data_IF_814092449340
#
_entry.id   IF_814092449340
#
_cell.length_a   1.000
_cell.length_b   1.000
_cell.length_c   1.000
_cell.angle_alpha   90.00
_cell.angle_beta   90.00
_cell.angle_gamma   90.00
#
_symmetry.space_group_name_H-M   'P 1'
#
loop_
_entity.id
_entity.type
_entity.pdbx_description
1 polymer ?
#
# COMPACT_ATOMS: atom_id res chain seq x y z
N UNK A 1 -12.33 3.88 -7.85
CA UNK A 1 -11.40 4.16 -6.47
C UNK A 1 -10.91 5.10 -5.93
N UNK A 2 -10.51 5.86 -5.35
CA UNK A 2 -10.08 7.02 -4.55
C UNK A 2 -8.58 7.00 -4.69
N UNK A 3 -7.60 8.33 -4.89
CA UNK A 3 -6.77 8.62 -5.21
C UNK A 3 -5.74 9.21 -3.83
N UNK A 4 -5.12 9.03 -3.31
CA UNK A 4 -4.36 9.98 -2.80
C UNK A 4 -2.70 10.77 -2.86
N UNK A 5 -2.71 11.88 -2.82
CA UNK A 5 -1.60 12.37 -3.68
C UNK A 5 -0.08 12.47 -2.91
N UNK A 6 0.96 12.27 -2.68
CA UNK A 6 2.12 12.55 -2.03
C UNK A 6 2.54 13.97 -2.72
N UNK A 7 2.89 14.47 -1.28
CA UNK A 7 3.65 16.14 -1.10
C UNK A 7 5.09 15.94 -2.13
N UNK A 8 5.12 17.13 -3.63
CA UNK A 8 7.06 16.24 -4.03
C UNK A 8 7.97 16.20 -2.84
N UNK A 9 8.98 15.12 -3.42
CA UNK A 9 9.91 14.67 -2.64
C UNK A 9 9.45 13.43 -1.62
N UNK A 10 8.51 13.57 -1.09
CA UNK A 10 7.71 11.88 -0.31
C UNK A 10 7.38 10.84 -1.00
N UNK A 11 7.22 10.83 -2.12
CA UNK A 11 7.67 9.34 -2.67
C UNK A 11 8.96 8.36 -2.64
N UNK A 12 9.90 9.09 -2.09
CA UNK A 12 11.43 8.62 -1.97
C UNK A 12 11.47 7.11 -1.49
N UNK A 13 10.32 7.22 -0.43
CA UNK A 13 10.09 6.03 0.44
C UNK A 13 9.59 4.87 -0.18
N UNK A 14 8.60 4.82 -0.81
CA UNK A 14 7.51 4.63 -1.43
C UNK A 14 8.25 3.58 -2.84
N UNK A 15 9.18 4.23 -3.77
CA UNK A 15 9.55 4.25 -5.12
C UNK A 15 11.22 3.60 -3.94
N UNK A 16 11.68 3.68 -2.93
CA UNK A 16 12.44 1.95 -2.26
C UNK A 16 11.45 0.81 -1.87
N UNK A 17 10.56 0.88 -2.10
CA UNK A 17 9.58 -0.61 -1.78
C UNK A 17 9.20 -0.25 -0.08
N UNK A 18 9.37 0.75 0.40
CA UNK A 18 8.55 0.80 2.17
C UNK A 18 7.30 1.45 1.73
N UNK A 19 6.56 0.01 2.61
CA UNK A 19 5.35 -0.08 2.61
C UNK A 19 4.32 1.11 3.44
N UNK A 20 5.15 1.82 4.07
CA UNK A 20 4.32 2.87 4.91
C UNK A 20 4.37 4.26 4.08
N UNK A 21 2.91 4.80 3.86
CA UNK A 21 2.97 6.42 4.03
C UNK A 21 2.44 7.31 4.81
N UNK A 22 3.27 7.98 5.60
CA UNK A 22 2.93 8.82 6.59
C UNK A 22 1.94 10.06 6.38
N UNK A 23 1.19 10.49 7.42
CA UNK A 23 0.35 11.25 7.00
C UNK A 23 1.16 12.83 7.15
N UNK A 24 2.18 13.27 7.24
CA UNK A 24 2.90 14.17 6.80
C UNK A 24 2.92 14.36 5.61
N UNK A 25 3.44 13.18 4.95
CA UNK A 25 3.40 13.14 2.75
C UNK A 25 2.17 13.33 2.48
N UNK A 26 1.04 13.35 2.74
CA UNK A 26 0.44 13.50 2.02
C UNK A 26 -0.47 15.24 1.60
N UNK A 27 -0.82 15.44 0.30
CA UNK A 27 -0.84 16.66 0.20
C UNK A 27 -2.31 16.73 -0.40
N UNK A 28 -2.90 15.57 -0.83
CA UNK A 28 -4.33 15.80 -1.43
C UNK A 28 -4.90 14.27 -1.13
N UNK A 29 -6.10 14.11 -0.74
CA UNK A 29 -7.08 13.07 -1.20
C UNK A 29 -7.31 12.07 -0.33
N UNK A 30 -8.82 11.94 0.25
CA UNK A 30 -9.15 11.04 1.31
C UNK A 30 -9.65 9.92 1.06
N UNK A 31 -10.09 8.87 1.88
CA UNK A 31 -11.00 7.76 1.97
C UNK A 31 -11.31 7.40 3.05
N UNK A 32 -12.01 6.33 3.04
CA UNK A 32 -12.78 6.01 4.44
C UNK A 32 -12.20 4.97 4.82
N UNK A 33 -12.43 4.47 6.28
CA UNK A 33 -10.97 3.57 6.96
C UNK A 33 -11.64 2.39 6.18
N UNK A 34 -10.10 1.84 6.08
CA UNK A 34 -10.00 0.54 5.66
C UNK A 34 -9.86 0.77 3.62
N UNK A 35 -10.08 1.50 2.92
CA UNK A 35 -10.63 1.33 1.80
C UNK A 35 -9.36 1.07 1.08
N UNK A 36 -9.77 0.60 -0.04
CA UNK A 36 -8.34 0.54 -1.02
C UNK A 36 -8.30 2.07 -1.92
N UNK A 37 -6.95 2.52 -1.69
CA UNK A 37 -6.69 4.12 -2.39
C UNK A 37 -5.25 3.79 -3.58
N UNK A 38 -5.56 4.42 -4.43
CA UNK A 38 -4.45 4.47 -5.05
C UNK A 38 -3.25 5.75 -4.89
N UNK A 39 -1.86 5.28 -4.22
CA UNK A 39 -1.20 6.05 -4.01
C UNK A 39 -0.48 6.98 -5.28
N UNK A 40 -0.04 7.78 -5.53
CA UNK A 40 0.38 8.73 -6.69
C UNK A 40 1.64 10.08 -5.56
N UNK A 41 2.18 9.77 -6.57
CA UNK A 41 3.44 11.25 -6.85
C UNK A 41 2.62 12.33 -7.25
N UNK A 42 3.44 13.32 -6.48
CA UNK A 42 2.93 15.14 -7.19
C UNK A 42 3.00 15.10 -8.69
N UNK A 43 3.82 13.80 -9.38
CA UNK A 43 4.03 14.65 -10.71
C UNK A 43 2.83 12.89 -11.59
N UNK A 44 1.71 12.19 -10.74
CA UNK A 44 0.83 11.44 -11.03
C UNK A 44 1.52 10.06 -11.40
N UNK A 45 1.96 9.85 -11.32
CA UNK A 45 3.22 8.54 -11.12
C UNK A 45 2.30 7.45 -10.21
N UNK A 46 2.15 6.56 -10.43
CA UNK A 46 1.98 5.58 -9.33
C UNK A 46 2.66 4.70 -8.91
N UNK A 47 2.38 4.83 -7.17
CA UNK A 47 3.39 4.72 -6.16
C UNK A 47 2.97 3.16 -5.54
N UNK A 48 1.68 2.28 -6.16
CA UNK A 48 0.87 1.96 -4.87
C UNK A 48 -0.41 1.35 -5.05
N UNK A 49 -0.74 0.17 -4.62
CA UNK A 49 -2.54 0.14 -4.15
C UNK A 49 -2.41 0.17 -2.61
N UNK A 50 -3.32 0.79 -1.47
CA UNK A 50 -2.82 1.06 -0.07
C UNK A 50 -4.12 0.59 -0.04
N UNK A 51 -3.96 0.27 1.54
CA UNK A 51 -5.37 0.44 2.81
C UNK A 51 -4.86 1.93 3.18
N UNK A 52 -6.40 3.35 3.44
CA UNK A 52 -6.29 3.89 3.95
C UNK A 52 -6.62 4.41 5.52
N UNK A 53 -6.05 4.64 6.11
CA UNK A 53 -6.12 5.17 7.77
C UNK A 53 -6.86 6.40 8.26
N UNK A 54 -7.69 6.84 8.61
CA UNK A 54 -7.91 8.05 8.79
C UNK A 54 -7.25 8.71 10.38
N UNK A 55 -7.36 7.61 11.22
CA UNK A 55 -6.97 7.78 12.25
C UNK A 55 -5.42 7.58 12.42
N UNK A 56 -4.43 6.68 11.80
CA UNK A 56 -3.33 6.89 11.83
C UNK A 56 -2.59 7.64 11.68
N UNK A 57 -1.02 7.74 12.12
CA UNK A 57 0.25 8.25 11.75
C UNK A 57 0.55 7.93 10.36
N UNK A 58 0.55 6.33 10.48
CA UNK A 58 0.80 5.53 8.73
C UNK A 58 -0.80 5.66 8.06
N UNK A 59 -1.00 7.00 7.43
CA UNK A 59 -2.08 6.95 6.77
C UNK A 59 -2.56 6.19 6.24
N UNK A 60 -2.03 5.46 4.70
CA UNK A 60 -1.66 4.27 4.16
C UNK A 60 -0.52 3.16 4.42
N UNK A 61 -1.25 1.79 4.48
CA UNK A 61 -0.32 0.84 3.92
C UNK A 61 -0.43 0.43 2.89
N UNK A 62 0.83 0.12 1.86
CA UNK A 62 1.08 -0.50 0.60
C UNK A 62 0.32 -2.26 0.65
N UNK A 63 -0.25 -2.31 -0.34
CA UNK A 63 -0.97 -3.91 -0.62
C UNK A 63 -0.02 -4.45 -1.70
N UNK A 64 0.14 -4.01 -2.32
CA UNK A 64 1.48 -4.18 -3.91
C UNK A 64 1.46 -2.48 -4.39
N UNK A 65 2.86 -2.98 -5.44
CA UNK A 65 3.45 -2.04 -5.97
C UNK A 65 3.25 -2.18 -7.87
N UNK A 66 2.80 -3.41 -7.75
CA UNK A 66 1.89 -3.70 -9.10
C UNK A 66 0.68 -2.84 -9.71
N UNK A 67 0.76 -2.40 -10.44
CA UNK A 67 -0.48 -1.13 -10.71
C UNK A 67 -1.39 -2.29 -11.44
N UNK A 68 -1.29 -3.48 -12.22
CA UNK A 68 -2.16 -4.17 -12.58
C UNK A 68 -2.82 -5.11 -11.55
N UNK A 69 -2.23 -4.88 -10.03
CA UNK A 69 -2.82 -6.10 -9.29
C UNK A 69 -3.84 -5.50 -8.55
N UNK A 70 -4.83 -6.63 -8.50
CA UNK A 70 -6.20 -6.41 -7.80
C UNK A 70 -5.93 -6.77 -6.35
N UNK A 71 -6.76 -5.91 -5.53
CA UNK A 71 -6.82 -6.13 -4.28
C UNK A 71 -8.11 -6.18 -4.01
N UNK A 72 -8.22 -7.55 -3.95
CA UNK A 72 -9.40 -9.01 -3.77
C UNK A 72 -9.09 -10.12 -2.59
N UNK A 73 -10.41 -10.85 -2.50
CA UNK A 73 -10.11 -11.84 -2.15
C UNK A 73 -9.21 -13.12 -2.33
N UNK A 74 -9.18 -13.10 -3.63
CA UNK A 74 -7.96 -13.83 -4.88
C UNK A 74 -6.52 -13.44 -4.26
N UNK A 75 -6.43 -11.79 -4.41
CA UNK A 75 -5.01 -11.49 -3.58
C UNK A 75 -4.72 -11.80 -2.39
N UNK A 76 -5.92 -12.03 -1.38
CA UNK A 76 -5.37 -12.42 0.15
C UNK A 76 -5.16 -13.91 0.44
N UNK A 77 -6.11 -14.54 -0.32
CA UNK A 77 -6.13 -16.21 -0.29
C UNK A 77 -4.41 -16.85 -0.45
N UNK A 78 -4.05 -16.13 -2.26
CA UNK A 78 -2.97 -16.47 -2.94
C UNK A 78 -1.41 -15.20 -1.84
N UNK A 79 -1.93 -14.74 -1.10
CA UNK A 79 -0.69 -14.04 -0.33
C UNK A 79 -0.33 -14.98 0.98
N UNK A 80 -1.46 -15.62 1.79
CA UNK A 80 -1.76 -16.54 2.47
C UNK A 80 -1.08 -17.88 2.21
N UNK A 81 -1.58 -18.59 1.23
CA UNK A 81 -0.98 -19.33 0.84
C UNK A 81 0.79 -19.43 0.38
N UNK A 82 1.15 -18.83 -0.06
CA UNK A 82 2.38 -18.08 -0.45
C UNK A 82 3.42 -18.01 1.22
N UNK A 83 2.74 -17.41 1.99
CA UNK A 83 3.17 -17.10 2.99
C UNK A 83 2.91 -18.49 4.09
N UNK A 84 2.01 -19.33 4.42
CA UNK A 84 2.10 -20.76 4.89
C UNK A 84 2.96 -21.58 3.99
N UNK A 85 3.39 -21.73 2.86
CA UNK A 85 4.11 -22.22 1.67
C UNK A 85 5.65 -21.83 2.09
N UNK A 86 5.81 -20.21 2.67
CA UNK A 86 7.30 -20.22 3.18
C UNK A 86 7.73 -20.77 4.40
N UNK A 87 6.68 -20.60 5.18
CA UNK A 87 6.89 -21.53 6.43
C UNK A 87 6.94 -23.18 6.64
N UNK A 88 6.75 -23.68 5.40
CA UNK A 88 7.61 -25.19 5.17
C UNK A 88 8.81 -25.18 5.08
N UNK A 89 9.09 -24.45 4.48
CA UNK A 89 10.98 -23.82 4.33
C UNK A 89 11.81 -23.52 5.76
N UNK A 90 11.23 -23.66 6.31
CA UNK A 90 12.05 -23.17 7.88
C UNK A 90 11.68 -24.51 8.89
N UNK A 91 12.56 -25.09 9.31
CA UNK A 91 12.30 -26.21 10.23
C UNK A 91 12.04 -25.65 11.76
N UNK A 92 10.58 -25.14 11.38
CA UNK A 92 9.60 -24.63 12.43
C UNK A 92 9.14 -25.68 13.06
N UNK A 93 9.60 -26.54 13.96
CA UNK A 93 8.40 -27.61 14.85
C UNK A 93 7.55 -27.43 15.56
#
# INVERSE_FOLDING_TARGET
MKSIRLKEGKERSALRWHPWIFDTAIAKGEADSGETVRVESSAGVFLGWASFSPASKIRARIWSFDEDQRIDEGFFQSSIERAVHARSRFDIQ
#
